data_IF_155353976106
#
_entry.id   IF_155353976106
#
_cell.length_a   1.000
_cell.length_b   1.000
_cell.length_c   1.000
_cell.angle_alpha   90.00
_cell.angle_beta   90.00
_cell.angle_gamma   90.00
#
_symmetry.space_group_name_H-M   'P 1'
#
loop_
_entity.id
_entity.type
_entity.pdbx_description
1 polymer ?
#
# COMPACT_ATOMS: atom_id res chain seq x y z
N UNK A 1 -30.78 -4.90 -18.97
CA UNK A 1 -30.60 -5.60 -17.67
C UNK A 1 -29.37 -5.88 -17.32
N UNK A 2 -28.72 -5.62 -15.82
CA UNK A 2 -27.56 -5.71 -15.55
C UNK A 2 -27.43 -7.14 -15.41
N UNK A 3 -26.41 -7.35 -16.45
CA UNK A 3 -25.46 -9.13 -15.85
C UNK A 3 -25.60 -8.81 -14.31
N UNK A 4 -25.48 -10.14 -13.98
CA UNK A 4 -25.42 -10.72 -12.81
C UNK A 4 -23.64 -10.49 -12.48
N UNK A 5 -22.92 -10.25 -11.56
CA UNK A 5 -21.52 -10.13 -10.85
C UNK A 5 -21.01 -11.03 -10.99
N UNK A 6 -21.48 -12.65 -10.76
CA UNK A 6 -21.36 -13.84 -10.98
C UNK A 6 -21.32 -14.23 -12.37
N UNK A 7 -21.83 -13.93 -13.21
CA UNK A 7 -21.72 -13.86 -14.28
C UNK A 7 -20.72 -13.13 -15.25
N UNK A 8 -20.78 -11.92 -14.87
CA UNK A 8 -19.65 -11.19 -15.20
C UNK A 8 -18.03 -11.60 -14.92
N UNK A 9 -17.99 -12.06 -13.55
CA UNK A 9 -16.83 -12.39 -13.11
C UNK A 9 -16.00 -13.83 -13.52
N UNK A 10 -17.05 -14.74 -14.15
CA UNK A 10 -16.83 -15.57 -15.44
C UNK A 10 -16.77 -15.48 -16.51
N UNK A 11 -16.98 -14.46 -17.09
CA UNK A 11 -16.67 -13.78 -18.56
C UNK A 11 -15.23 -13.31 -18.55
N UNK A 12 -15.42 -12.62 -17.36
CA UNK A 12 -13.39 -12.45 -17.06
C UNK A 12 -12.44 -13.21 -16.89
N UNK A 13 -13.10 -14.35 -16.12
CA UNK A 13 -12.00 -15.35 -15.68
C UNK A 13 -12.33 -15.91 -17.62
N UNK A 14 -13.08 -16.06 -18.09
CA UNK A 14 -12.67 -17.06 -19.39
C UNK A 14 -11.96 -16.21 -20.36
N UNK A 15 -12.07 -15.15 -20.14
CA UNK A 15 -11.07 -14.09 -20.91
C UNK A 15 -9.46 -14.12 -20.25
N UNK A 16 -9.49 -13.40 -19.53
CA UNK A 16 -8.10 -13.87 -19.15
C UNK A 16 -7.83 -15.00 -18.21
N UNK A 17 -7.71 -15.84 -18.36
CA UNK A 17 -7.70 -17.16 -17.94
C UNK A 17 -6.20 -17.43 -17.16
N UNK A 18 -5.21 -16.14 -17.74
CA UNK A 18 -3.34 -16.40 -16.63
C UNK A 18 -3.82 -15.09 -15.50
N UNK A 19 -4.99 -14.39 -15.29
CA UNK A 19 -5.42 -13.50 -14.29
C UNK A 19 -5.64 -14.58 -13.15
N UNK A 20 -5.92 -13.83 -11.98
CA UNK A 20 -6.75 -14.25 -10.76
C UNK A 20 -7.93 -13.20 -10.31
N UNK A 21 -8.90 -13.60 -10.97
CA UNK A 21 -10.34 -12.94 -10.76
C UNK A 21 -10.98 -13.31 -9.17
N UNK A 22 -10.76 -12.50 -8.47
CA UNK A 22 -11.59 -12.59 -6.72
C UNK A 22 -12.82 -11.39 -7.08
N UNK A 23 -13.89 -12.15 -6.58
CA UNK A 23 -15.22 -11.36 -5.62
C UNK A 23 -15.52 -11.05 -4.35
N UNK A 24 -15.43 -10.30 -4.07
CA UNK A 24 -15.65 -9.76 -2.29
C UNK A 24 -16.59 -9.91 -2.17
N UNK A 25 -17.38 -10.97 -1.42
CA UNK A 25 -18.51 -11.34 -0.82
C UNK A 25 -18.17 -10.35 0.62
N UNK A 26 -19.60 -9.23 1.24
CA UNK A 26 -21.33 -9.70 0.44
C UNK A 26 -21.03 -8.23 -0.76
N UNK A 27 -20.15 -7.60 -1.04
CA UNK A 27 -20.12 -6.65 -1.34
C UNK A 27 -20.45 -6.78 -2.91
N UNK A 28 -20.15 -7.42 -3.25
CA UNK A 28 -19.72 -8.19 -4.91
C UNK A 28 -18.68 -7.08 -5.86
N UNK A 29 -17.96 -6.85 -4.81
CA UNK A 29 -16.51 -6.01 -5.46
C UNK A 29 -15.55 -7.05 -6.78
N UNK A 30 -15.96 -6.56 -7.89
CA UNK A 30 -14.74 -7.44 -8.67
C UNK A 30 -13.37 -7.02 -8.39
N UNK A 31 -12.45 -7.65 -8.29
CA UNK A 31 -10.73 -7.52 -8.39
C UNK A 31 -10.12 -8.53 -9.32
N UNK A 32 -9.28 -8.48 -9.91
CA UNK A 32 -8.28 -8.82 -11.09
C UNK A 32 -6.72 -8.37 -10.83
N UNK A 33 -6.14 -9.73 -10.37
CA UNK A 33 -4.83 -9.48 -10.09
C UNK A 33 -4.14 -9.85 -11.28
N UNK A 34 -3.18 -9.24 -11.85
CA UNK A 34 -2.44 -9.30 -13.22
C UNK A 34 -1.14 -9.10 -13.29
N UNK A 35 -0.82 -10.48 -13.87
CA UNK A 35 1.23 -10.22 -14.05
C UNK A 35 1.54 -9.09 -14.84
N UNK A 36 2.94 -8.21 -13.97
CA UNK A 36 2.97 -7.02 -14.50
C UNK A 36 3.54 -6.82 -16.31
N UNK A 37 4.00 -8.18 -16.81
CA UNK A 37 3.78 -8.13 -18.31
C UNK A 37 2.90 -7.69 -18.87
N UNK A 38 1.89 -8.47 -18.27
CA UNK A 38 0.28 -8.18 -18.81
C UNK A 38 -0.51 -6.87 -18.81
N UNK A 39 -0.20 -5.78 -17.34
CA UNK A 39 -0.80 -5.13 -16.96
C UNK A 39 -1.64 -4.22 -18.09
N UNK A 40 -0.65 -3.15 -19.25
CA UNK A 40 -0.66 -2.50 -19.85
C UNK A 40 -2.26 -3.50 -21.12
N UNK A 41 -1.53 -4.42 -21.86
CA UNK A 41 -2.63 -5.21 -22.86
C UNK A 41 -4.02 -5.67 -21.85
N UNK A 42 -4.07 -5.63 -20.37
CA UNK A 42 -5.23 -6.32 -20.15
C UNK A 42 -6.09 -5.14 -19.58
N UNK A 43 -5.44 -3.95 -19.02
CA UNK A 43 -6.04 -2.67 -19.29
C UNK A 43 -7.07 -2.52 -20.79
N UNK A 44 -5.85 -2.59 -21.98
CA UNK A 44 -6.56 -2.04 -22.77
C UNK A 44 -8.20 -3.03 -23.50
N UNK A 45 -7.64 -4.42 -23.08
CA UNK A 45 -8.70 -5.31 -23.73
C UNK A 45 -9.95 -4.64 -22.33
N UNK A 46 -9.63 -4.46 -21.18
CA UNK A 46 -10.84 -3.97 -20.42
C UNK A 46 -11.81 -2.66 -20.72
N UNK A 47 -10.96 -2.00 -21.22
CA UNK A 47 -11.48 -0.39 -22.13
C UNK A 47 -12.03 -1.15 -23.21
N UNK A 48 -11.87 -1.37 -24.07
CA UNK A 48 -12.32 -2.26 -25.76
C UNK A 48 -13.24 -2.87 -25.43
N UNK A 49 -12.99 -4.24 -24.73
CA UNK A 49 -14.18 -5.34 -25.22
C UNK A 49 -14.91 -5.20 -23.90
N UNK A 50 -14.68 -4.82 -22.60
CA UNK A 50 -15.93 -4.63 -21.83
C UNK A 50 -16.35 -3.69 -21.39
N UNK A 51 -15.99 -2.31 -21.62
CA UNK A 51 -15.94 -1.00 -21.85
C UNK A 51 -15.78 -0.29 -20.35
N UNK A 52 -14.70 -0.30 -19.99
CA UNK A 52 -14.27 0.67 -19.08
C UNK A 52 -13.84 1.41 -19.74
N UNK A 53 -14.71 2.49 -19.46
CA UNK A 53 -14.32 4.17 -20.06
C UNK A 53 -13.26 4.93 -19.34
N UNK A 54 -13.97 4.96 -18.17
CA UNK A 54 -13.28 5.57 -17.12
C UNK A 54 -12.49 4.70 -16.05
N UNK A 55 -11.21 5.90 -15.90
CA UNK A 55 -9.93 5.28 -14.76
C UNK A 55 -10.66 6.04 -13.82
N UNK A 56 -11.00 5.32 -12.78
CA UNK A 56 -10.89 6.44 -11.51
C UNK A 56 -10.05 6.45 -11.34
N UNK A 57 -9.21 6.18 -10.92
CA UNK A 57 -7.49 6.48 -9.96
C UNK A 57 -6.55 5.00 -10.35
N UNK A 58 -5.36 5.27 -10.04
CA UNK A 58 -4.35 4.72 -10.19
C UNK A 58 -3.45 4.94 -8.46
N UNK A 59 -3.34 3.85 -7.79
CA UNK A 59 -2.40 4.14 -6.23
C UNK A 59 -1.17 3.52 -6.18
N UNK A 60 -0.20 3.54 -5.79
CA UNK A 60 0.53 2.26 -4.90
C UNK A 60 0.34 2.20 -3.71
N UNK A 61 0.89 0.59 -3.51
CA UNK A 61 0.48 0.03 -2.48
C UNK A 61 1.96 -0.72 -1.71
N UNK A 62 2.23 -0.38 -0.68
CA UNK A 62 3.14 -0.68 -0.10
C UNK A 62 2.44 -2.00 1.14
N UNK A 63 2.77 -3.11 0.59
CA UNK A 63 2.55 -4.27 1.37
C UNK A 63 3.51 -4.66 2.74
N UNK A 64 4.75 -4.22 2.80
CA UNK A 64 5.69 -4.43 3.87
C UNK A 64 4.93 -4.42 5.05
N UNK A 65 5.07 -5.95 5.71
CA UNK A 65 4.47 -5.80 7.52
C UNK A 65 3.28 -6.36 6.47
N UNK A 66 1.79 -6.63 6.01
CA UNK A 66 0.87 -6.70 5.48
C UNK A 66 1.05 -8.62 6.29
N UNK A 67 -0.23 -8.28 6.77
CA UNK A 67 -0.44 -9.96 7.69
C UNK A 67 0.78 -10.90 8.74
N UNK A 68 1.29 -9.68 8.96
CA UNK A 68 2.32 -9.97 10.17
C UNK A 68 1.61 -9.44 11.37
N UNK A 69 1.88 -10.27 12.29
CA UNK A 69 1.62 -9.50 13.93
C UNK A 69 1.58 -7.81 13.78
N UNK A 70 0.74 -6.94 13.63
CA UNK A 70 1.04 -5.55 13.48
C UNK A 70 1.60 -5.00 14.72
N UNK A 71 1.36 -5.90 15.70
CA UNK A 71 1.61 -5.52 17.30
C UNK A 71 2.27 -6.17 18.07
N UNK A 72 3.56 -6.42 17.82
CA UNK A 72 4.41 -6.64 18.40
C UNK A 72 5.39 -5.33 19.17
N UNK A 73 4.59 -5.61 20.02
CA UNK A 73 4.78 -4.24 20.97
C UNK A 73 6.51 -4.08 21.80
N UNK A 74 7.28 -4.75 20.63
CA UNK A 74 8.56 -4.23 21.14
C UNK A 74 8.83 -2.55 20.90
N UNK A 75 9.18 -2.06 21.74
CA UNK A 75 9.13 -0.39 22.04
C UNK A 75 10.53 -0.09 20.83
N UNK A 76 10.02 0.58 20.05
CA UNK A 76 10.53 1.39 18.93
C UNK A 76 11.75 2.65 20.25
N UNK A 77 12.87 2.42 19.98
CA UNK A 77 13.90 3.41 20.41
C UNK A 77 13.87 4.61 19.35
N UNK A 78 12.67 4.78 18.70
CA UNK A 78 12.32 5.96 17.69
C UNK A 78 11.09 6.49 17.96
N UNK A 79 10.41 6.70 19.26
CA UNK A 79 9.57 6.96 19.92
C UNK A 79 8.13 6.87 19.31
N UNK A 80 8.21 5.68 18.66
CA UNK A 80 6.56 5.32 18.40
C UNK A 80 6.16 3.91 19.26
N UNK A 81 6.62 4.44 20.54
CA UNK A 81 6.16 3.85 21.98
C UNK A 81 4.62 4.20 22.30
N UNK A 82 3.83 3.03 21.98
CA UNK A 82 2.50 3.53 22.08
C UNK A 82 2.47 3.27 24.19
N UNK A 83 3.01 4.41 24.78
CA UNK A 83 3.26 4.04 26.18
C UNK A 83 3.89 3.11 27.28
N UNK A 84 4.85 2.21 25.85
CA UNK A 84 5.64 1.13 26.53
C UNK A 84 7.14 1.90 26.98
N UNK A 85 7.87 1.66 27.92
CA UNK A 85 9.25 1.46 27.66
C UNK A 85 10.28 1.00 27.13
N UNK A 86 10.54 1.90 25.70
CA UNK A 86 11.98 1.47 24.92
C UNK A 86 12.68 0.64 25.48
N UNK A 87 13.02 -1.09 25.29
CA UNK A 87 14.11 -1.52 25.27
C UNK A 87 14.58 -2.48 24.28
N UNK A 88 14.48 -1.60 22.80
CA UNK A 88 15.27 -2.29 21.72
C UNK A 88 14.66 -1.55 20.48
N UNK A 89 15.92 -2.18 19.69
CA UNK A 89 15.66 -1.53 17.79
C UNK A 89 14.05 -1.33 17.64
N UNK A 90 13.65 -0.21 17.47
CA UNK A 90 12.50 0.36 17.15
C UNK A 90 11.72 -0.76 15.80
N UNK A 91 10.99 -1.09 15.16
CA UNK A 91 9.94 -2.37 14.70
C UNK A 91 10.88 -1.92 13.16
N UNK A 92 11.29 -1.36 13.08
CA UNK A 92 12.01 -0.54 11.89
C UNK A 92 13.60 -0.72 11.77
N UNK A 93 13.99 -1.32 11.80
CA UNK A 93 15.95 -0.50 11.41
C UNK A 93 16.39 -0.64 9.90
N UNK A 94 16.59 0.40 9.45
CA UNK A 94 16.55 0.81 8.43
C UNK A 94 18.24 -0.30 7.72
N UNK A 95 17.38 -0.96 6.26
CA UNK A 95 17.97 -2.14 5.69
C UNK A 95 17.46 -3.57 6.28
N UNK A 96 16.91 -3.25 7.54
CA UNK A 96 16.22 -4.96 7.81
C UNK A 96 14.84 -4.75 7.79
N UNK A 97 14.42 -6.10 7.13
CA UNK A 97 13.36 -6.03 7.00
C UNK A 97 12.85 -7.16 8.16
N UNK A 98 11.33 -7.06 8.56
CA UNK A 98 10.73 -7.57 9.78
C UNK A 98 10.70 -9.02 9.62
N UNK A 99 11.43 -9.63 10.65
CA UNK A 99 11.54 -11.21 10.70
C UNK A 99 10.66 -11.63 10.61
N UNK A 100 9.35 -11.64 9.62
CA UNK A 100 8.31 -12.55 9.82
C UNK A 100 7.62 -13.40 8.38
N UNK A 101 8.66 -12.69 7.27
CA UNK A 101 8.19 -13.47 6.19
C UNK A 101 8.84 -13.89 5.45
N UNK A 102 9.68 -14.74 5.55
CA UNK A 102 10.60 -15.48 5.34
C UNK A 102 10.74 -16.05 3.92
N UNK A 103 9.07 -16.82 3.89
CA UNK A 103 9.14 -17.94 3.15
C UNK A 103 8.18 -17.57 1.32
N UNK A 104 7.62 -16.49 1.59
CA UNK A 104 6.84 -16.25 0.58
C UNK A 104 7.22 -15.75 -0.61
N UNK A 105 7.56 -15.13 -2.14
CA UNK A 105 7.47 -14.93 -2.87
C UNK A 105 7.11 -13.29 -2.43
N UNK A 106 8.01 -12.50 -2.02
CA UNK A 106 7.51 -11.13 -1.34
C UNK A 106 7.14 -10.04 -2.65
N UNK A 107 5.82 -10.22 -2.42
CA UNK A 107 5.39 -8.74 -3.15
C UNK A 107 4.87 -7.18 -2.58
N UNK A 108 6.05 -6.63 -2.27
CA UNK A 108 6.09 -5.35 -1.84
C UNK A 108 5.23 -4.45 -2.44
N UNK A 109 5.52 -3.95 -3.32
CA UNK A 109 5.22 -2.89 -4.20
C UNK A 109 3.75 -3.34 -5.03
N UNK A 110 2.57 -2.65 -5.33
CA UNK A 110 1.49 -3.24 -6.17
C UNK A 110 1.38 -1.68 -6.64
N UNK A 111 1.15 -1.31 -8.03
CA UNK A 111 -0.42 -0.40 -8.58
C UNK A 111 -1.61 -1.26 -8.59
N UNK A 112 -2.76 -0.37 -7.93
CA UNK A 112 -4.43 -0.66 -7.99
C UNK A 112 -4.73 0.61 -9.04
N UNK A 113 -5.52 -0.02 -9.98
CA UNK A 113 -6.29 0.41 -10.85
C UNK A 113 -7.90 0.41 -10.48
N UNK A 114 -8.55 1.41 -9.72
CA UNK A 114 -9.77 1.36 -10.23
C UNK A 114 -10.45 2.27 -11.57
N UNK A 115 -11.73 0.93 -12.29
CA UNK A 115 -11.96 1.08 -13.24
C UNK A 115 -13.66 1.50 -12.94
N UNK A 116 -14.09 2.15 -13.76
CA UNK A 116 -15.65 2.51 -13.93
C UNK A 116 -16.13 2.26 -15.38
N UNK A 117 -17.01 1.47 -15.65
CA UNK A 117 -17.88 1.33 -16.75
C UNK A 117 -19.37 2.33 -16.51
N UNK A 118 -19.51 3.22 -17.14
CA UNK A 118 -20.52 4.14 -17.18
C UNK A 118 -22.18 2.76 -17.96
N UNK A 119 -21.54 2.54 -18.99
CA UNK A 119 -22.36 1.61 -19.64
C UNK A 119 -23.20 0.15 -19.05
N UNK A 120 -22.68 -0.40 -18.50
CA UNK A 120 -22.40 -1.56 -17.54
C UNK A 120 -22.75 -0.99 -16.27
N UNK A 121 -22.88 0.04 -15.96
CA UNK A 121 -22.70 0.21 -13.91
C UNK A 121 -21.96 -0.43 -13.31
N UNK A 122 -20.36 -0.56 -13.85
CA UNK A 122 -19.83 -1.57 -13.16
C UNK A 122 -18.63 -1.34 -13.21
N UNK A 123 -17.99 -1.58 -11.69
CA UNK A 123 -16.63 -1.53 -11.38
C UNK A 123 -15.77 -2.58 -11.23
N UNK A 124 -14.50 -1.88 -11.45
CA UNK A 124 -13.39 -3.60 -11.28
C UNK A 124 -12.15 -2.82 -10.96
N UNK A 125 -11.49 -3.54 -9.95
CA UNK A 125 -10.42 -3.21 -9.34
C UNK A 125 -9.03 -4.26 -9.92
N UNK A 126 -8.30 -3.52 -10.63
CA UNK A 126 -6.94 -4.27 -11.27
C UNK A 126 -6.12 -3.91 -10.43
N UNK A 127 -4.82 -5.09 -9.95
CA UNK A 127 -3.87 -4.72 -9.05
C UNK A 127 -2.80 -5.78 -9.80
N UNK A 128 -1.68 -5.19 -10.16
CA UNK A 128 -0.56 -5.87 -10.44
C UNK A 128 0.69 -5.93 -9.15
N UNK A 129 1.70 -6.45 -8.84
CA UNK A 129 2.58 -6.27 -8.11
C UNK A 129 3.92 -6.23 -9.19
N UNK A 130 4.77 -5.22 -8.23
CA UNK A 130 6.24 -5.01 -9.08
C UNK A 130 7.12 -5.93 -8.77
N UNK A 131 7.66 -6.65 -10.48
CA UNK A 131 8.12 -7.82 -10.09
C UNK A 131 9.77 -7.58 -9.51
N UNK A 132 10.64 -6.26 -8.83
CA UNK A 132 11.33 -6.14 -8.23
C UNK A 132 10.71 -5.04 -7.27
N UNK A 133 11.65 -5.27 -5.32
CA UNK A 133 11.25 -4.53 -4.71
C UNK A 133 12.38 -3.55 -4.29
N UNK A 134 13.28 -3.71 -5.15
CA UNK A 134 14.38 -2.28 -4.59
C UNK A 134 14.05 -1.63 -5.65
N UNK A 135 13.86 -1.64 -7.14
CA UNK A 135 12.89 -0.66 -7.79
C UNK A 135 11.79 -1.53 -8.85
N UNK A 136 10.70 -0.99 -8.06
CA UNK A 136 9.55 -1.87 -8.68
C UNK A 136 9.05 -0.56 -9.68
N UNK A 137 9.12 -1.57 -10.95
CA UNK A 137 8.16 -1.04 -12.78
C UNK A 137 7.65 -1.61 -12.81
N UNK A 138 6.63 -0.99 -13.02
CA UNK A 138 5.10 -0.97 -14.14
C UNK A 138 4.81 -0.77 -14.65
N UNK A 139 4.24 -0.66 -16.24
CA UNK A 139 4.12 -0.53 -17.23
C UNK A 139 2.73 0.94 -16.89
N UNK A 140 3.18 1.93 -17.77
CA UNK A 140 2.25 3.04 -17.25
C UNK A 140 1.10 2.81 -18.52
N UNK A 141 -0.20 3.47 -17.60
CA UNK A 141 -1.37 3.17 -18.46
C UNK A 141 -2.06 4.91 -19.45
N UNK A 142 -1.30 5.92 -19.13
CA UNK A 142 -1.47 6.89 -19.75
C UNK A 142 -1.52 6.56 -21.06
N UNK A 143 -1.18 5.56 -21.75
CA UNK A 143 -1.78 5.43 -23.35
C UNK A 143 -3.02 5.08 -23.44
N UNK A 144 -3.38 4.41 -22.34
CA UNK A 144 -4.85 3.47 -22.25
C UNK A 144 -5.98 4.86 -21.98
N UNK A 145 -5.79 5.68 -20.61
CA UNK A 145 -6.34 6.83 -19.93
C UNK A 145 -5.42 7.78 -19.82
N UNK A 146 -5.86 8.74 -20.40
CA UNK A 146 -4.88 10.02 -20.12
C UNK A 146 -5.12 10.45 -18.97
N UNK A 147 -6.10 10.15 -17.94
CA UNK A 147 -5.69 10.59 -16.49
C UNK A 147 -4.69 9.95 -15.87
N UNK A 148 -4.84 8.62 -15.95
CA UNK A 148 -3.73 7.94 -15.41
C UNK A 148 -2.02 8.62 -14.88
N UNK A 149 -1.97 9.78 -15.81
CA UNK A 149 -0.16 10.84 -16.07
C UNK A 149 -0.57 11.14 -14.79
N UNK A 150 -1.59 12.03 -13.75
CA UNK A 150 -1.48 12.59 -12.06
C UNK A 150 -1.58 11.28 -11.36
N UNK A 151 -1.86 10.33 -11.49
CA UNK A 151 -2.00 9.33 -10.65
C UNK A 151 -0.68 8.21 -10.72
N UNK A 152 0.29 8.35 -11.90
CA UNK A 152 1.24 7.66 -12.04
C UNK A 152 2.02 8.42 -11.22
N UNK A 153 2.10 9.61 -11.58
CA UNK A 153 3.13 10.57 -10.57
C UNK A 153 3.31 10.55 -9.44
N UNK A 154 1.52 10.51 -8.59
CA UNK A 154 1.31 10.48 -7.34
C UNK A 154 1.78 9.16 -6.70
N UNK A 155 1.93 8.39 -7.57
CA UNK A 155 1.98 6.84 -6.76
C UNK A 155 3.82 6.47 -7.25
N UNK A 156 4.43 7.32 -7.81
CA UNK A 156 5.72 7.39 -8.14
C UNK A 156 6.39 7.83 -7.01
N UNK A 157 5.63 9.33 -6.75
CA UNK A 157 5.76 10.63 -5.93
C UNK A 157 5.98 10.14 -4.20
N UNK A 158 5.02 9.07 -3.95
CA UNK A 158 4.49 8.61 -2.26
C UNK A 158 5.28 7.03 -2.50
N UNK A 159 5.32 6.55 -3.28
CA UNK A 159 5.64 4.92 -3.03
C UNK A 159 6.86 4.66 -3.84
N UNK A 160 7.08 5.44 -4.92
CA UNK A 160 8.58 5.16 -5.41
C UNK A 160 8.69 3.86 -6.81
N UNK A 161 7.27 3.48 -7.06
CA UNK A 161 6.75 3.05 -8.26
C UNK A 161 7.17 3.60 -9.45
N UNK A 162 7.90 2.99 -10.42
CA UNK A 162 8.40 3.63 -11.89
C UNK A 162 7.02 3.12 -12.43
N UNK A 163 6.65 3.92 -13.19
CA UNK A 163 5.87 3.90 -14.45
C UNK A 163 6.26 3.99 -15.96
N UNK A 164 6.69 2.86 -16.62
CA UNK A 164 7.26 2.36 -17.57
C UNK A 164 6.73 2.63 -19.08
N UNK A 165 7.06 3.95 -19.95
CA UNK A 165 6.39 4.53 -20.92
C UNK A 165 5.55 5.76 -20.70
N UNK A 166 5.60 6.09 -19.15
CA UNK A 166 4.85 7.60 -18.75
C UNK A 166 5.80 8.55 -19.64
N UNK A 167 4.92 9.57 -19.84
CA UNK A 167 5.64 10.72 -21.28
C UNK A 167 6.51 11.63 -19.91
N UNK A 168 6.09 11.91 -19.14
CA UNK A 168 6.72 12.93 -17.62
C UNK A 168 6.63 12.53 -16.67
N UNK A 169 7.33 11.51 -16.05
CA UNK A 169 7.01 11.08 -14.86
C UNK A 169 8.37 12.23 -13.85
N UNK A 170 7.58 12.45 -13.18
CA UNK A 170 8.31 13.70 -12.58
C UNK A 170 7.17 14.18 -10.76
N UNK A 171 8.20 13.87 -9.47
CA UNK A 171 6.90 14.50 -8.49
C UNK A 171 6.21 15.56 -8.53
N UNK A 172 4.90 15.11 -7.89
CA UNK A 172 3.80 16.00 -7.99
C UNK A 172 3.64 16.96 -6.39
N UNK A 173 3.81 16.27 -5.64
CA UNK A 173 3.24 16.44 -4.13
C UNK A 173 4.29 16.68 -3.33
N UNK A 174 5.65 15.68 -3.02
CA UNK A 174 6.79 16.28 -2.24
C UNK A 174 7.53 17.64 -2.45
N UNK A 175 8.00 17.84 -2.05
CA UNK A 175 8.87 19.24 -2.00
C UNK A 175 10.06 18.92 -3.69
N UNK A 176 10.59 19.76 -4.15
CA UNK A 176 11.73 19.88 -5.17
C UNK A 176 13.03 18.83 -4.55
N UNK A 177 12.94 19.59 -2.87
CA UNK A 177 14.76 18.68 -2.55
C UNK A 177 14.13 17.59 -1.58
N UNK A 178 12.64 17.26 -1.59
CA UNK A 178 12.62 16.21 -1.19
C UNK A 178 13.44 14.72 -1.35
N UNK A 179 14.02 14.16 -0.58
CA UNK A 179 14.56 12.71 -0.31
C UNK A 179 13.60 11.67 0.43
N UNK A 180 13.72 10.62 -0.71
CA UNK A 180 12.86 9.60 -0.09
C UNK A 180 11.11 9.53 -0.94
N UNK A 181 10.45 8.47 -0.20
CA UNK A 181 8.90 8.09 -0.58
C UNK A 181 8.38 8.11 0.55
N UNK A 182 7.66 8.88 0.89
CA UNK A 182 7.01 9.22 2.15
C UNK A 182 5.52 8.05 2.86
N UNK A 183 5.48 7.60 1.71
CA UNK A 183 3.86 6.69 1.64
C UNK A 183 5.08 4.96 1.94
N UNK A 184 6.23 4.92 1.67
CA UNK A 184 6.56 3.69 2.41
C UNK A 184 6.60 3.31 3.46
N UNK A 185 6.22 2.14 4.00
CA UNK A 185 5.92 1.69 5.55
C UNK A 185 7.20 1.60 6.23
N UNK A 186 8.58 1.61 5.56
CA UNK A 186 9.83 1.81 6.52
C UNK A 186 9.60 3.50 6.30
N UNK A 187 10.01 4.31 5.60
CA UNK A 187 9.48 5.81 5.88
C UNK A 187 9.08 5.93 7.05
N UNK A 188 10.21 7.11 8.04
CA UNK A 188 9.84 7.49 9.21
C UNK A 188 8.87 8.64 9.46
N UNK A 189 7.68 8.52 10.28
CA UNK A 189 6.79 8.95 10.39
C UNK A 189 6.53 10.75 10.49
N UNK A 190 8.00 10.89 11.35
CA UNK A 190 8.54 12.61 11.28
C UNK A 190 9.09 13.17 10.56
N UNK A 191 9.31 12.19 8.89
CA UNK A 191 10.68 12.18 8.04
C UNK A 191 11.66 12.54 8.92
N UNK A 192 12.88 12.63 8.01
CA UNK A 192 14.16 13.28 8.20
C UNK A 192 14.81 14.48 8.06
N UNK A 193 14.18 15.42 7.71
CA UNK A 193 13.99 16.75 6.93
C UNK A 193 13.21 17.76 7.38
N UNK A 194 12.93 19.03 8.71
CA UNK A 194 12.25 19.70 8.71
C UNK A 194 12.88 21.29 7.84
N UNK A 195 11.64 21.55 7.31
CA UNK A 195 11.31 23.05 6.91
C UNK A 195 11.52 24.16 8.01
N UNK A 196 12.35 25.33 8.20
CA UNK A 196 11.86 26.47 9.01
C UNK A 196 12.42 27.65 8.44
N UNK A 197 11.90 28.84 8.82
CA UNK A 197 11.81 30.12 8.38
C UNK A 197 13.40 30.75 9.23
N UNK A 198 14.06 31.10 8.64
CA UNK A 198 15.51 32.19 9.67
C UNK A 198 15.36 33.59 9.41
N UNK A 199 14.70 34.23 10.34
CA UNK A 199 14.35 35.46 9.80
C UNK A 199 15.83 36.30 10.09
N UNK A 200 16.84 35.73 10.03
CA UNK A 200 17.85 36.71 10.36
C UNK A 200 18.71 36.55 8.96
N UNK A 201 18.68 35.39 8.26
CA UNK A 201 19.05 35.01 6.60
C UNK A 201 18.07 35.56 6.22
N UNK A 202 16.80 35.94 6.54
CA UNK A 202 15.85 35.77 5.60
C UNK A 202 15.22 34.85 4.36
N UNK A 203 15.51 33.99 4.93
CA UNK A 203 14.92 32.54 4.02
C UNK A 203 14.44 31.33 4.62
N UNK A 204 14.29 30.44 3.99
CA UNK A 204 13.89 29.23 3.85
C UNK A 204 15.09 28.20 4.43
N UNK A 205 15.62 27.64 5.55
CA UNK A 205 16.10 26.39 5.50
C UNK A 205 15.96 25.22 5.94
N UNK A 206 16.73 24.34 5.53
CA UNK A 206 16.38 22.59 5.87
C UNK A 206 17.55 22.37 6.92
N UNK A 207 16.98 21.65 8.04
CA UNK A 207 17.55 21.44 9.19
C UNK A 207 17.08 19.94 9.51
N UNK A 208 17.64 19.14 10.31
CA UNK A 208 17.52 17.61 10.31
C UNK A 208 16.06 17.92 11.11
N UNK A 209 15.36 17.05 11.03
CA UNK A 209 13.82 16.79 12.18
C UNK A 209 13.98 16.99 14.03
N UNK A 210 13.54 17.53 14.32
CA UNK A 210 13.86 17.69 15.50
C UNK A 210 12.53 17.77 16.70
N UNK A 211 11.57 17.25 15.85
CA UNK A 211 10.29 17.30 16.46
C UNK A 211 10.16 15.47 17.18
N UNK A 212 9.72 15.87 18.86
CA UNK A 212 9.30 14.71 19.63
C UNK A 212 8.25 13.67 19.07
N UNK A 213 8.38 13.07 18.81
CA UNK A 213 6.90 11.96 18.66
C UNK A 213 5.74 12.34 20.20
N UNK A 214 5.02 12.13 19.67
CA UNK A 214 3.29 12.45 20.52
C UNK A 214 2.87 11.42 20.54
N UNK A 215 2.98 10.16 21.11
CA UNK A 215 1.94 9.29 21.54
C UNK A 215 0.41 10.12 21.97
N UNK A 216 -0.50 10.12 20.97
CA UNK A 216 -1.82 10.57 21.23
C UNK A 216 -2.45 9.65 22.07
N UNK A 217 -2.56 8.36 21.95
CA UNK A 217 -3.48 7.29 22.57
C UNK A 217 -2.69 6.62 23.00
N UNK A 218 -2.52 6.40 24.30
CA UNK A 218 -1.50 5.20 25.48
C UNK A 218 -2.48 4.16 24.85
N UNK A 219 -2.10 2.83 24.10
CA UNK A 219 -2.47 1.65 24.51
C UNK A 219 -2.65 0.67 26.16
N UNK A 220 -3.15 0.41 26.60
CA UNK A 220 -3.98 0.18 27.81
C UNK A 220 -3.68 -1.58 27.42
N UNK A 221 -3.14 -2.66 28.17
CA UNK A 221 -2.89 -3.82 28.00
C UNK A 221 -3.56 -3.78 28.92
N UNK A 222 -4.87 -4.75 28.93
CA UNK A 222 -5.84 -5.49 29.62
C UNK A 222 -5.79 -6.50 29.93
N UNK A 223 -5.43 -7.25 31.31
CA UNK A 223 -4.78 -8.70 31.02
C UNK A 223 -6.36 -9.31 31.92
N UNK A 224 -7.31 -8.84 31.08
CA UNK A 224 -8.76 -9.25 31.24
C UNK A 224 -9.40 -10.78 30.32
N UNK A 225 -10.51 -11.29 31.64
CA UNK A 225 -10.62 -12.63 30.42
C UNK A 225 -11.57 -12.32 29.78
N UNK A 226 -11.91 -10.95 29.12
CA UNK A 226 -12.68 -10.91 27.77
C UNK A 226 -11.49 -10.87 26.26
N UNK A 227 -10.81 -10.81 26.49
CA UNK A 227 -9.56 -10.83 25.19
C UNK A 227 -8.75 -12.16 25.34
N UNK A 228 -8.91 -13.32 25.88
CA UNK A 228 -8.72 -14.96 26.11
C UNK A 228 -9.91 -15.49 24.96
N UNK A 229 -8.51 -16.41 24.36
CA UNK A 229 -8.98 -17.21 23.36
C UNK A 229 -9.69 -18.33 24.34
N UNK A 230 -10.46 -19.22 23.43
CA UNK A 230 -10.77 -20.68 23.72
C UNK A 230 -9.74 -21.24 24.64
N UNK A 231 -8.45 -20.97 23.83
CA UNK A 231 -7.32 -21.69 23.72
C UNK A 231 -6.38 -21.27 25.10
N UNK A 232 -6.71 -19.83 25.29
CA UNK A 232 -6.23 -19.23 26.34
C UNK A 232 -6.68 -19.29 27.69
N UNK A 233 -7.82 -19.65 27.81
CA UNK A 233 -8.80 -19.71 29.02
C UNK A 233 -8.60 -21.36 29.29
N UNK A 234 -8.15 -22.04 28.25
CA UNK A 234 -7.98 -23.45 28.74
C UNK A 234 -6.62 -23.88 29.42
N UNK A 235 -5.79 -22.97 29.08
CA UNK A 235 -4.45 -22.92 29.73
C UNK A 235 -4.24 -22.50 30.95
N UNK A 236 -4.98 -21.09 31.04
CA UNK A 236 -5.23 -20.57 32.24
C UNK A 236 -5.52 -21.32 33.46
N UNK A 237 -7.13 -22.26 32.96
CA UNK A 237 -7.71 -23.27 34.02
C UNK A 237 -6.34 -24.32 34.30
N UNK A 238 -5.17 -24.64 33.76
CA UNK A 238 -4.35 -25.60 33.81
C UNK A 238 -3.01 -25.01 34.54
N UNK A 239 -2.99 -23.96 34.94
CA UNK A 239 -2.08 -22.86 35.33
C UNK A 239 -0.63 -23.27 34.71
N UNK A 240 -0.53 -23.09 33.23
CA UNK A 240 0.29 -22.98 32.38
C UNK A 240 0.26 -21.87 32.29
N UNK A 241 1.75 -21.17 32.20
CA UNK A 241 2.34 -19.75 31.97
C UNK A 241 2.62 -19.58 30.59
N UNK A 242 1.58 -18.88 29.61
CA UNK A 242 2.18 -18.67 28.72
C UNK A 242 3.63 -18.53 28.41
#
# INVERSE_FOLDING_TARGET
MSESITAYANRLRARFAECTVTVAEPRGEIGIEIDPAQWRATALALRDEFGFEQLTDVSGVDYLTWGSDEWNTEPSSEGFSRGVEGKGPGRFVWGQMPSGAADAPRRRFAAVAHLLSFQHNQRLRMRTFAADDEMPIVDSLTSVWAGANWFEREAFDLFGIVFEGHPDLRRILTDYGFIGHPFRKDFPLIGNVEVRYDAERKRVIYEPVSIEPRVLVPRVIRDDSRYLTAADESAARLGVKP
#
